data_IF_345143791822
#
_entry.id   IF_345143791822
#
_cell.length_a   1.000
_cell.length_b   1.000
_cell.length_c   1.000
_cell.angle_alpha   90.00
_cell.angle_beta   90.00
_cell.angle_gamma   90.00
#
_symmetry.space_group_name_H-M   'P 1'
#
loop_
_entity.id
_entity.type
_entity.pdbx_description
1 polymer ?
#
# COMPACT_ATOMS: atom_id res chain seq x y z
N UNK A 1 -26.47 38.96 -2.28
CA UNK A 1 -25.49 39.47 -1.38
C UNK A 1 -24.58 37.73 -1.27
N UNK A 2 -23.35 37.87 -1.90
CA UNK A 2 -22.53 36.96 -1.68
C UNK A 2 -22.36 36.65 -0.03
N UNK A 3 -22.14 35.66 -0.11
CA UNK A 3 -21.41 35.23 1.17
C UNK A 3 -19.87 35.80 1.31
N UNK A 4 -19.50 35.56 2.81
CA UNK A 4 -18.04 36.72 3.01
C UNK A 4 -16.97 35.27 2.32
N UNK A 5 -16.13 35.45 1.14
CA UNK A 5 -14.99 34.63 0.87
C UNK A 5 -13.96 34.46 2.25
N UNK A 6 -13.66 35.08 3.34
CA UNK A 6 -13.28 34.61 4.52
C UNK A 6 -13.94 33.58 5.65
N UNK A 7 -15.03 32.91 5.41
CA UNK A 7 -15.44 32.30 6.30
C UNK A 7 -15.67 30.79 5.35
N UNK A 8 -15.66 30.91 4.03
CA UNK A 8 -15.74 29.84 2.98
C UNK A 8 -15.87 28.04 3.40
N UNK A 9 -14.46 28.38 3.87
CA UNK A 9 -13.36 27.13 4.32
C UNK A 9 -14.10 26.74 5.92
N UNK A 10 -14.26 27.59 6.71
CA UNK A 10 -14.88 27.42 7.97
C UNK A 10 -16.43 27.13 8.10
N UNK A 11 -17.22 27.76 7.08
CA UNK A 11 -18.80 26.94 7.20
C UNK A 11 -18.37 25.50 6.27
N UNK A 12 -17.52 25.15 5.58
CA UNK A 12 -17.62 24.01 5.09
C UNK A 12 -16.83 22.81 6.34
N UNK A 13 -16.18 23.27 6.84
CA UNK A 13 -15.42 22.38 7.77
C UNK A 13 -16.37 22.23 9.46
N UNK A 14 -17.32 23.61 9.43
CA UNK A 14 -18.80 23.72 10.09
C UNK A 14 -19.80 22.62 9.75
N UNK A 15 -20.46 22.63 8.49
CA UNK A 15 -21.42 21.69 8.11
C UNK A 15 -20.71 20.10 8.42
N UNK A 16 -19.25 20.61 8.27
CA UNK A 16 -18.91 18.77 8.67
C UNK A 16 -19.03 18.55 9.55
N UNK A 17 -18.78 19.11 10.69
CA UNK A 17 -18.96 18.86 12.06
C UNK A 17 -17.50 18.72 12.62
N UNK A 18 -16.42 19.61 11.52
CA UNK A 18 -14.89 19.01 12.15
C UNK A 18 -14.06 20.22 12.73
N UNK A 19 -15.21 21.18 12.89
CA UNK A 19 -14.60 22.08 13.90
C UNK A 19 -14.12 21.98 15.24
N UNK A 20 -12.98 22.75 15.78
CA UNK A 20 -12.89 22.97 17.03
C UNK A 20 -13.83 23.96 17.98
N UNK A 21 -14.06 23.29 19.05
CA UNK A 21 -15.18 24.31 20.18
C UNK A 21 -15.20 25.88 20.08
N UNK A 22 -13.66 26.37 20.11
CA UNK A 22 -13.32 27.91 20.01
C UNK A 22 -14.07 28.25 18.50
N UNK A 23 -13.38 27.47 17.34
CA UNK A 23 -13.87 28.16 16.21
C UNK A 23 -15.28 27.56 15.31
N UNK A 24 -16.09 26.35 15.77
CA UNK A 24 -17.49 26.84 16.25
C UNK A 24 -17.85 27.76 16.55
N UNK A 25 -17.85 28.00 18.13
CA UNK A 25 -18.40 29.60 18.50
C UNK A 25 -18.27 30.22 17.75
N UNK A 26 -16.51 30.85 17.02
CA UNK A 26 -16.71 31.96 16.15
C UNK A 26 -17.85 32.24 14.84
N UNK A 27 -17.94 30.53 14.43
CA UNK A 27 -18.50 30.56 13.08
C UNK A 27 -20.13 30.71 13.21
N UNK A 28 -20.67 30.39 14.65
CA UNK A 28 -21.96 30.46 15.40
C UNK A 28 -22.51 32.00 15.71
N UNK A 29 -21.46 32.85 15.77
CA UNK A 29 -21.57 34.06 16.60
C UNK A 29 -21.69 34.91 15.16
N UNK A 30 -20.73 34.39 14.11
CA UNK A 30 -21.09 35.40 12.62
C UNK A 30 -22.53 34.51 12.44
N UNK A 31 -22.84 33.44 12.44
CA UNK A 31 -24.13 32.97 11.31
C UNK A 31 -25.25 33.33 12.38
N UNK A 32 -25.05 33.94 12.95
CA UNK A 32 -26.55 34.68 13.87
C UNK A 32 -26.56 36.17 13.24
N UNK A 33 -25.51 36.87 13.25
CA UNK A 33 -25.52 38.02 12.31
C UNK A 33 -25.53 38.62 10.99
N UNK A 34 -24.85 36.99 10.08
CA UNK A 34 -25.18 37.49 8.44
C UNK A 34 -25.94 35.96 7.85
N UNK A 35 -26.86 36.73 7.40
CA UNK A 35 -28.17 35.79 6.75
C UNK A 35 -26.98 35.29 5.06
N UNK A 36 -26.09 35.50 4.43
CA UNK A 36 -25.76 35.40 3.02
C UNK A 36 -25.34 33.50 3.76
N UNK A 37 -24.21 33.79 5.02
CA UNK A 37 -23.21 32.58 5.38
C UNK A 37 -24.03 31.49 5.96
N UNK A 38 -25.60 31.68 6.40
CA UNK A 38 -26.44 31.33 7.39
C UNK A 38 -26.95 30.38 5.92
N UNK A 39 -27.14 30.34 5.13
CA UNK A 39 -27.94 30.17 3.86
C UNK A 39 -26.66 29.01 2.86
N UNK A 40 -25.59 29.30 3.04
CA UNK A 40 -24.56 28.49 2.34
C UNK A 40 -24.00 27.56 3.65
N UNK A 41 -23.99 28.07 5.14
CA UNK A 41 -23.92 26.58 5.90
C UNK A 41 -24.92 25.79 5.73
N UNK A 42 -26.46 26.11 5.43
CA UNK A 42 -27.56 25.08 5.06
C UNK A 42 -27.28 24.57 3.77
N UNK A 43 -26.66 25.07 2.80
CA UNK A 43 -26.82 24.26 1.83
C UNK A 43 -25.37 22.94 1.66
N UNK A 44 -24.09 23.69 2.43
CA UNK A 44 -23.29 22.46 2.73
C UNK A 44 -23.40 21.25 3.37
N UNK A 45 -24.54 21.81 4.53
CA UNK A 45 -25.24 20.67 5.16
C UNK A 45 -25.79 19.93 4.55
N UNK A 46 -26.75 20.53 3.80
CA UNK A 46 -27.34 19.69 2.45
C UNK A 46 -26.90 19.12 1.57
N UNK A 47 -25.73 19.12 1.06
CA UNK A 47 -24.65 17.98 0.35
C UNK A 47 -23.77 17.49 1.01
N UNK A 48 -23.35 17.60 2.13
CA UNK A 48 -22.42 16.69 3.24
C UNK A 48 -23.47 15.54 3.69
N UNK A 49 -24.91 16.02 3.65
CA UNK A 49 -25.78 15.18 4.40
C UNK A 49 -26.06 14.08 3.26
N UNK A 50 -26.01 14.51 2.28
CA UNK A 50 -26.10 13.23 1.33
C UNK A 50 -25.17 12.14 0.97
N UNK A 51 -23.85 12.64 1.48
CA UNK A 51 -22.65 11.87 2.04
C UNK A 51 -21.96 11.25 3.28
N UNK A 52 -23.56 11.69 3.97
CA UNK A 52 -23.13 11.52 5.30
C UNK A 52 -23.05 9.47 5.66
N UNK A 53 -22.61 8.98 5.62
CA UNK A 53 -22.69 7.23 5.98
C UNK A 53 -23.31 7.23 7.55
N UNK A 54 -24.30 6.15 7.99
CA UNK A 54 -24.62 5.78 8.91
C UNK A 54 -23.33 5.07 10.00
N UNK A 55 -24.12 6.14 11.02
CA UNK A 55 -22.40 5.51 12.23
C UNK A 55 -22.20 3.97 12.23
N UNK A 56 -21.22 3.44 12.61
CA UNK A 56 -20.39 2.28 12.23
C UNK A 56 -21.45 1.36 13.13
N UNK A 57 -21.89 0.25 12.87
CA UNK A 57 -22.50 -0.92 13.68
C UNK A 57 -21.19 -1.41 14.54
N UNK A 58 -21.89 -2.28 15.42
CA UNK A 58 -21.56 -2.66 16.63
C UNK A 58 -20.42 -3.82 15.73
N UNK A 59 -20.64 -4.32 14.80
CA UNK A 59 -19.74 -5.33 14.51
C UNK A 59 -19.16 -4.82 13.73
N UNK A 60 -18.70 -3.53 12.75
CA UNK A 60 -17.60 -3.03 12.32
C UNK A 60 -17.24 -2.47 12.74
N UNK A 61 -17.64 -1.69 14.42
CA UNK A 61 -16.89 -1.71 15.52
C UNK A 61 -15.85 -2.77 16.32
N UNK A 62 -16.36 -3.82 16.17
CA UNK A 62 -15.25 -4.97 16.59
C UNK A 62 -14.32 -5.32 15.55
N UNK A 63 -14.70 -5.35 14.35
CA UNK A 63 -13.70 -5.54 13.45
C UNK A 63 -12.43 -4.58 13.66
N UNK A 64 -12.55 -2.90 13.33
CA UNK A 64 -11.50 -2.23 13.44
C UNK A 64 -11.14 -2.41 14.63
N UNK A 65 -11.75 -2.41 15.82
CA UNK A 65 -10.73 -2.91 17.52
C UNK A 65 -10.37 -3.86 16.92
N UNK A 66 -9.80 -4.92 15.91
CA UNK A 66 -9.90 -6.40 16.21
C UNK A 66 -8.34 -5.93 14.84
N UNK A 67 -8.38 -5.26 14.18
CA UNK A 67 -7.45 -4.58 12.69
C UNK A 67 -5.61 -4.86 14.04
N UNK A 68 -5.46 -3.90 14.66
CA UNK A 68 -4.49 -4.34 15.42
C UNK A 68 -3.45 -5.50 16.12
N UNK A 69 -4.58 -6.33 16.25
CA UNK A 69 -4.15 -7.39 16.96
C UNK A 69 -4.19 -8.66 15.66
N UNK A 70 -4.53 -8.78 14.71
CA UNK A 70 -4.80 -9.56 13.47
C UNK A 70 -3.60 -8.76 12.57
N UNK A 71 -3.61 -7.77 12.54
CA UNK A 71 -2.00 -7.61 11.46
C UNK A 71 -1.13 -7.17 12.23
N UNK A 72 -0.52 -7.10 13.53
CA UNK A 72 0.80 -7.25 14.30
C UNK A 72 0.45 -8.78 14.29
N UNK A 73 0.06 -9.50 14.66
CA UNK A 73 0.17 -11.03 14.97
C UNK A 73 0.63 -11.48 13.86
N UNK A 74 -0.01 -11.60 12.47
CA UNK A 74 0.63 -11.62 11.55
C UNK A 74 1.59 -11.26 10.94
N UNK A 75 2.22 -10.10 10.95
CA UNK A 75 3.58 -9.65 11.17
C UNK A 75 4.91 -10.33 12.04
N UNK A 76 4.34 -10.12 12.80
CA UNK A 76 5.73 -10.73 14.19
C UNK A 76 5.76 -12.17 13.67
N UNK A 77 4.47 -13.13 13.10
CA UNK A 77 4.21 -14.67 12.62
C UNK A 77 5.39 -14.89 11.19
N UNK A 78 5.54 -13.72 10.38
CA UNK A 78 6.00 -13.67 9.48
C UNK A 78 7.54 -13.73 9.87
N UNK A 79 7.56 -12.77 10.88
CA UNK A 79 9.23 -12.08 11.15
C UNK A 79 9.86 -13.64 12.10
N UNK A 80 9.11 -14.06 12.70
CA UNK A 80 9.55 -15.32 13.21
C UNK A 80 9.65 -16.38 12.10
N UNK A 81 9.40 -16.48 11.24
CA UNK A 81 8.97 -17.71 10.48
C UNK A 81 10.48 -17.27 9.21
N UNK A 82 10.41 -15.78 8.75
CA UNK A 82 11.73 -15.24 8.26
C UNK A 82 13.39 -15.52 9.04
N UNK A 83 13.06 -15.28 10.51
CA UNK A 83 14.21 -15.54 11.41
C UNK A 83 14.65 -16.73 11.43
N UNK A 84 13.70 -17.72 11.44
CA UNK A 84 14.02 -19.39 11.45
C UNK A 84 14.36 -19.86 9.78
N UNK A 85 13.70 -19.19 8.99
CA UNK A 85 14.66 -19.93 7.79
C UNK A 85 15.74 -19.34 7.57
N UNK A 86 16.21 -18.02 8.10
CA UNK A 86 17.71 -17.65 7.83
C UNK A 86 18.73 -18.60 9.23
N UNK A 87 18.37 -18.98 10.15
CA UNK A 87 18.88 -19.67 11.04
C UNK A 87 19.50 -21.38 10.37
N UNK A 88 18.19 -21.90 9.59
CA UNK A 88 18.26 -23.48 8.97
C UNK A 88 19.23 -23.16 7.90
N UNK A 89 18.98 -22.22 6.71
CA UNK A 89 20.00 -21.72 5.67
C UNK A 89 21.44 -21.63 6.00
N UNK A 90 21.74 -20.79 7.32
CA UNK A 90 23.00 -20.96 7.55
C UNK A 90 23.49 -21.96 8.68
N UNK A 91 22.72 -23.09 9.07
CA UNK A 91 23.07 -24.36 9.54
C UNK A 91 23.40 -25.56 8.76
N UNK A 92 22.46 -25.71 7.47
CA UNK A 92 22.87 -25.72 6.15
C UNK A 92 24.49 -25.16 5.71
N UNK A 93 24.10 -24.29 5.16
CA UNK A 93 25.54 -23.84 4.67
C UNK A 93 27.05 -24.27 5.55
N UNK A 94 26.83 -24.48 6.93
CA UNK A 94 28.03 -24.72 8.08
C UNK A 94 28.14 -26.38 7.87
N UNK A 95 27.23 -27.10 7.53
CA UNK A 95 27.35 -28.56 7.43
C UNK A 95 27.84 -28.67 5.91
N UNK A 96 27.51 -27.84 5.51
CA UNK A 96 27.91 -27.86 3.19
C UNK A 96 29.51 -27.72 3.90
N UNK A 97 30.21 -26.67 4.31
CA UNK A 97 31.11 -26.09 4.83
C UNK A 97 32.24 -27.65 5.43
N UNK A 98 31.78 -27.59 6.37
CA UNK A 98 32.48 -29.05 6.99
C UNK A 98 32.14 -30.23 6.04
N UNK A 99 31.08 -30.79 5.01
CA UNK A 99 31.79 -31.75 4.30
C UNK A 99 32.90 -31.89 3.68
N UNK A 100 32.68 -30.33 3.13
CA UNK A 100 33.60 -29.91 2.01
C UNK A 100 34.85 -30.27 2.43
N UNK A 101 35.34 -29.67 3.92
CA UNK A 101 36.50 -29.82 4.66
C UNK A 101 36.96 -31.16 4.53
N UNK A 102 35.84 -31.79 5.25
CA UNK A 102 36.46 -32.97 5.83
C UNK A 102 36.30 -34.09 4.20
N UNK A 103 35.45 -34.13 3.42
CA UNK A 103 35.85 -34.54 1.75
C UNK A 103 36.66 -33.89 1.01
N UNK A 104 37.13 -32.83 0.97
CA UNK A 104 37.98 -32.21 0.20
C UNK A 104 39.83 -32.54 -0.32
N UNK A 105 40.03 -32.90 1.02
CA UNK A 105 41.10 -33.80 0.75
C UNK A 105 41.15 -35.02 0.16
N UNK A 106 40.25 -35.36 0.02
CA UNK A 106 39.88 -37.03 0.09
C UNK A 106 40.08 -37.22 -1.66
N UNK A 107 39.15 -36.02 -2.06
CA UNK A 107 38.73 -35.99 -3.34
C UNK A 107 39.99 -34.87 -4.47
N UNK A 108 40.69 -34.26 -3.16
CA UNK A 108 41.81 -33.37 -4.18
C UNK A 108 43.31 -34.80 -4.29
N UNK A 109 42.91 -35.56 -3.76
CA UNK A 109 43.73 -37.30 -3.78
C UNK A 109 43.78 -37.92 -4.96
N UNK A 110 42.18 -37.68 -5.30
CA UNK A 110 41.72 -38.46 -6.82
C UNK A 110 42.04 -38.12 -8.08
N UNK A 111 42.15 -36.31 -7.66
CA UNK A 111 42.30 -35.19 -9.05
C UNK A 111 44.15 -34.84 -8.66
N UNK A 112 44.87 -35.65 -8.68
CA UNK A 112 46.10 -35.21 -9.26
C UNK A 112 46.25 -35.72 -10.70
N UNK A 113 45.90 -35.09 -11.68
CA UNK A 113 46.72 -34.56 -12.70
C UNK A 113 47.38 -33.70 -12.89
N UNK A 114 48.64 -34.00 -13.47
CA UNK A 114 49.29 -32.93 -13.56
C UNK A 114 48.97 -31.45 -13.94
N UNK A 115 49.28 -30.21 -13.18
CA UNK A 115 49.36 -28.61 -13.01
C UNK A 115 49.54 -27.72 -14.25
N UNK A 116 48.40 -27.33 -14.95
CA UNK A 116 49.15 -26.31 -15.99
C UNK A 116 48.66 -24.39 -15.08
N UNK A 117 49.80 -24.28 -15.30
CA UNK A 117 49.51 -22.68 -14.09
C UNK A 117 48.85 -21.99 -15.41
N UNK A 118 47.31 -21.20 -14.50
CA UNK A 118 46.39 -20.38 -14.63
C UNK A 118 46.63 -19.14 -13.75
N UNK A 119 47.27 -18.30 -14.84
CA UNK A 119 47.20 -16.67 -14.65
C UNK A 119 45.87 -15.98 -13.23
N UNK A 120 46.43 -15.44 -12.59
CA UNK A 120 45.22 -14.82 -11.90
C UNK A 120 45.01 -13.40 -12.72
N UNK A 121 43.47 -14.01 -12.54
CA UNK A 121 42.44 -12.98 -12.95
C UNK A 121 41.93 -12.37 -12.14
N UNK A 122 42.69 -11.00 -11.98
CA UNK A 122 42.19 -9.61 -11.26
C UNK A 122 40.32 -9.23 -10.84
N UNK A 123 40.62 -9.77 -10.20
CA UNK A 123 38.69 -9.53 -9.47
C UNK A 123 38.43 -8.16 -9.54
N UNK A 124 37.75 -7.12 -10.39
CA UNK A 124 37.30 -5.98 -10.06
C UNK A 124 36.32 -5.73 -9.31
N UNK A 125 37.00 -4.70 -8.13
CA UNK A 125 35.85 -4.24 -7.26
C UNK A 125 34.65 -3.84 -7.58
N UNK A 126 33.71 -3.86 -7.07
CA UNK A 126 32.39 -3.39 -7.52
C UNK A 126 31.94 -2.12 -6.53
N UNK A 127 32.11 -1.38 -6.50
CA UNK A 127 31.28 -0.03 -5.43
C UNK A 127 29.74 -0.26 -4.88
N UNK A 128 28.97 0.62 -3.99
CA UNK A 128 27.84 0.15 -3.68
C UNK A 128 26.86 1.18 -4.56
N UNK A 129 26.65 0.11 -5.72
CA UNK A 129 25.63 1.05 -6.46
C UNK A 129 24.40 -0.07 -6.09
N UNK A 130 23.85 -0.80 -5.57
CA UNK A 130 23.00 -2.08 -5.28
C UNK A 130 21.94 -1.20 -4.91
N UNK A 131 22.07 -0.39 -4.12
CA UNK A 131 20.86 0.51 -3.29
C UNK A 131 20.15 1.12 -4.24
N UNK A 132 20.80 1.62 -5.41
CA UNK A 132 19.65 2.54 -6.20
C UNK A 132 18.80 1.81 -7.25
N UNK A 133 19.83 0.41 -7.34
CA UNK A 133 19.17 -0.13 -8.64
C UNK A 133 17.74 -1.34 -7.73
N UNK A 134 18.03 -1.65 -6.41
CA UNK A 134 17.06 -2.24 -5.98
C UNK A 134 15.98 -1.51 -5.25
N UNK A 135 15.95 0.10 -5.41
CA UNK A 135 15.11 0.91 -5.11
C UNK A 135 14.06 1.43 -6.06
N UNK A 136 15.26 1.07 -7.02
CA UNK A 136 14.10 1.77 -8.27
C UNK A 136 13.05 0.21 -8.73
N UNK A 137 13.64 -0.91 -8.82
CA UNK A 137 13.16 -2.28 -8.77
C UNK A 137 11.89 -2.47 -7.54
N UNK A 138 12.05 -2.19 -6.61
CA UNK A 138 10.72 -2.16 -5.70
C UNK A 138 10.03 -1.00 -6.01
N UNK A 139 10.48 0.05 -7.00
CA UNK A 139 9.03 1.29 -7.27
C UNK A 139 8.52 0.84 -8.12
N UNK A 140 8.98 -0.24 -8.80
CA UNK A 140 8.36 -0.86 -10.44
C UNK A 140 7.88 -2.39 -10.27
N UNK A 141 7.99 -2.95 -9.35
CA UNK A 141 7.34 -3.90 -8.48
C UNK A 141 5.58 -3.38 -7.63
N UNK A 142 4.24 -3.33 -8.49
CA UNK A 142 3.30 -3.37 -8.54
C UNK A 142 2.68 -5.10 -7.52
N UNK A 143 3.37 -4.94 -6.19
CA UNK A 143 2.90 -5.94 -5.60
C UNK A 143 1.02 -6.17 -5.60
N UNK A 144 0.33 -5.41 -6.21
CA UNK A 144 -1.14 -5.45 -5.84
C UNK A 144 -1.34 -6.48 -7.40
N UNK A 145 -0.19 -6.12 -8.86
CA UNK A 145 -0.48 -6.96 -10.02
C UNK A 145 0.09 -8.66 -9.48
N UNK A 146 0.88 -8.97 -8.79
CA UNK A 146 1.29 -10.20 -8.49
C UNK A 146 0.57 -11.09 -7.31
N UNK A 147 -0.54 -10.13 -6.57
CA UNK A 147 -1.60 -10.76 -5.72
C UNK A 147 -2.88 -11.41 -6.78
N UNK A 148 -3.14 -10.24 -7.92
CA UNK A 148 -4.30 -10.77 -8.60
C UNK A 148 -3.74 -11.95 -9.72
N UNK A 149 -2.40 -12.17 -9.94
CA UNK A 149 -2.33 -13.11 -10.48
C UNK A 149 -2.43 -12.18 -12.30
N UNK A 150 -1.91 -10.77 -12.33
CA UNK A 150 -2.11 -10.02 -13.78
C UNK A 150 -0.92 -10.14 -14.36
N UNK A 151 -0.66 -10.35 -15.25
CA UNK A 151 0.55 -9.76 -16.20
C UNK A 151 1.10 -8.25 -16.43
N UNK A 152 1.81 -7.79 -16.89
CA UNK A 152 1.77 -6.56 -17.19
C UNK A 152 1.15 -5.69 -18.45
N UNK A 153 0.53 -7.21 -19.28
CA UNK A 153 -0.60 -7.26 -20.61
C UNK A 153 -1.31 -6.79 -19.85
N UNK A 154 -2.03 -7.51 -19.27
CA UNK A 154 -3.49 -7.77 -18.58
C UNK A 154 -3.66 -6.39 -17.87
N UNK A 155 -2.75 -5.72 -17.58
CA UNK A 155 -2.86 -4.48 -16.64
C UNK A 155 -2.90 -3.23 -17.71
N UNK A 156 -1.68 -3.21 -19.15
CA UNK A 156 -2.07 -2.37 -20.12
C UNK A 156 -3.61 -2.30 -21.08
N UNK A 157 -3.94 -3.58 -20.37
CA UNK A 157 -5.28 -3.67 -21.31
C UNK A 157 -6.35 -2.81 -20.78
N UNK A 158 -6.42 -3.33 -19.19
CA UNK A 158 -7.17 -2.25 -18.18
C UNK A 158 -7.07 -0.78 -17.96
N UNK A 159 -5.82 -0.63 -18.71
CA UNK A 159 -5.35 0.61 -18.26
C UNK A 159 -5.76 1.60 -19.94
N UNK A 160 -5.89 0.65 -21.18
CA UNK A 160 -6.47 1.59 -22.21
C UNK A 160 -7.80 2.39 -21.89
N UNK A 161 -7.37 3.16 -22.13
CA UNK A 161 -8.89 4.59 -22.70
C UNK A 161 -9.74 3.58 -23.07
N UNK A 162 -9.83 2.94 -24.13
CA UNK A 162 -11.01 2.41 -24.99
C UNK A 162 -11.43 1.37 -24.26
N UNK A 163 -11.21 0.89 -23.15
CA UNK A 163 -11.85 -0.03 -22.15
C UNK A 163 -12.27 0.51 -21.41
N UNK A 164 -11.66 1.68 -20.40
CA UNK A 164 -12.53 2.20 -19.55
C UNK A 164 -13.83 2.90 -19.83
N UNK A 165 -13.52 3.64 -21.35
CA UNK A 165 -15.10 3.88 -21.65
C UNK A 165 -15.75 3.04 -22.04
N UNK A 166 -15.34 2.20 -22.08
CA UNK A 166 -16.27 1.04 -22.79
C UNK A 166 -17.49 0.67 -21.51
N UNK A 167 -16.49 0.28 -20.84
CA UNK A 167 -17.65 -0.26 -19.42
C UNK A 167 -18.19 0.73 -18.37
N UNK A 168 -17.56 2.04 -18.95
CA UNK A 168 -18.77 2.88 -18.07
C UNK A 168 -19.49 3.20 -18.87
N UNK A 169 -19.47 3.30 -20.17
CA UNK A 169 -20.87 3.27 -21.02
C UNK A 169 -21.48 2.58 -21.05
N UNK A 170 -21.18 1.16 -20.87
CA UNK A 170 -22.19 0.09 -20.48
C UNK A 170 -23.37 0.22 -18.83
N UNK A 171 -22.36 0.22 -18.24
CA UNK A 171 -22.81 0.94 -16.70
C UNK A 171 -23.78 1.64 -16.93
N UNK A 172 -23.73 2.76 -17.61
CA UNK A 172 -24.59 3.97 -17.26
C UNK A 172 -25.77 4.11 -18.33
N UNK A 173 -25.11 2.68 -19.44
CA UNK A 173 -26.05 2.59 -20.88
C UNK A 173 -27.53 1.66 -19.86
N UNK A 174 -26.97 0.60 -18.82
CA UNK A 174 -27.85 -0.45 -18.48
C UNK A 174 -29.38 0.10 -17.20
N UNK A 175 -30.37 0.77 -17.80
CA UNK A 175 -31.49 0.66 -17.25
C UNK A 175 -31.56 -0.34 -15.78
N UNK A 176 -31.17 -1.22 -15.63
CA UNK A 176 -30.79 -1.73 -14.23
C UNK A 176 -29.73 -2.69 -13.61
N UNK A 177 -29.03 -1.96 -13.07
CA UNK A 177 -27.83 -2.67 -12.67
C UNK A 177 -27.74 -4.03 -11.43
N UNK A 178 -29.03 -4.27 -10.56
CA UNK A 178 -29.42 -5.21 -9.91
C UNK A 178 -29.89 -6.36 -9.76
N UNK A 179 -29.59 -7.07 -10.66
CA UNK A 179 -30.41 -8.74 -11.19
C UNK A 179 -28.90 -9.31 -11.98
N UNK A 180 -28.04 -9.19 -11.15
CA UNK A 180 -26.70 -10.39 -11.56
C UNK A 180 -25.98 -10.81 -10.23
N UNK A 181 -26.64 -11.83 -9.24
CA UNK A 181 -25.59 -12.23 -8.56
C UNK A 181 -26.06 -13.83 -8.05
#
# INVERSE_FOLDING_TARGET
>A
MAACQEQEELLTLFAAGALEPEEEARVRAHLDACAACRAEAEANHEVLGLAALPPPSLKEQAVVAALPRTTVGAWRRAQVQQAARMRTAGALMAAAAVVLLVLGPVLQRRVTTPAVPTSPVEAPASPPEDDAFTLEQWALADPLADALGLSDADLEELESDEFLDSELDDYFSNPNPGESL
#
